data_IF_781896782386
#
_entry.id   IF_781896782386
#
_cell.length_a   1.000
_cell.length_b   1.000
_cell.length_c   1.000
_cell.angle_alpha   90.00
_cell.angle_beta   90.00
_cell.angle_gamma   90.00
#
_symmetry.space_group_name_H-M   'P 1'
#
loop_
_entity.id
_entity.type
_entity.pdbx_description
1 polymer ?
#
# COMPACT_ATOMS: atom_id res chain seq x y z
N UNK A 1 -31.48 2.19 -20.96
CA UNK A 1 -29.90 1.57 -20.71
C UNK A 1 -29.89 1.24 -19.58
N UNK A 2 -29.28 0.35 -18.26
CA UNK A 2 -29.48 0.43 -17.80
C UNK A 2 -27.79 0.61 -16.83
N UNK A 3 -27.23 1.26 -15.73
CA UNK A 3 -26.08 1.32 -15.61
C UNK A 3 -25.81 0.23 -14.84
N UNK A 4 -24.42 -0.50 -15.01
CA UNK A 4 -24.25 -1.42 -14.55
C UNK A 4 -23.38 -1.19 -13.57
N UNK A 5 -24.11 -1.25 -12.16
CA UNK A 5 -23.47 -0.71 -11.10
C UNK A 5 -23.35 -2.04 -10.23
N UNK A 6 -21.99 -2.17 -10.24
CA UNK A 6 -21.27 -3.59 -9.22
C UNK A 6 -21.68 -2.80 -7.18
N UNK A 7 -22.42 -3.50 -6.65
CA UNK A 7 -22.87 -3.18 -5.45
C UNK A 7 -21.60 -4.03 -4.61
N UNK A 8 -20.72 -5.06 -5.26
CA UNK A 8 -19.69 -5.80 -4.33
C UNK A 8 -18.43 -4.89 -4.64
N UNK A 9 -18.40 -4.24 -3.54
CA UNK A 9 -16.83 -2.99 -3.77
C UNK A 9 -16.24 -3.32 -2.46
N UNK A 10 -15.33 -3.70 -2.57
CA UNK A 10 -14.48 -3.40 -1.06
C UNK A 10 -14.56 -2.12 -0.41
N UNK A 11 -14.99 -1.77 0.86
CA UNK A 11 -15.21 -0.59 1.02
C UNK A 11 -14.08 -0.16 2.34
N UNK A 12 -12.73 -0.97 2.28
CA UNK A 12 -11.80 -0.48 3.32
C UNK A 12 -11.34 0.54 2.74
N UNK A 13 -10.96 1.45 3.87
CA UNK A 13 -10.51 2.65 3.61
C UNK A 13 -8.98 2.93 3.70
N UNK A 14 -8.14 1.80 4.88
CA UNK A 14 -7.16 1.76 4.68
C UNK A 14 -6.08 1.53 3.26
N UNK A 15 -6.70 -0.21 2.99
CA UNK A 15 -5.96 -0.66 1.69
C UNK A 15 -6.49 -0.09 0.23
N UNK A 16 -7.65 0.86 0.52
CA UNK A 16 -8.20 1.26 -0.81
C UNK A 16 -6.98 2.78 -0.68
N UNK A 17 -6.68 3.38 0.36
CA UNK A 17 -5.54 4.95 0.77
C UNK A 17 -4.22 3.86 0.25
N UNK A 18 -3.88 3.21 0.56
CA UNK A 18 -2.45 2.76 -0.09
C UNK A 18 -2.09 2.52 -1.31
N UNK A 19 -3.51 1.83 -1.73
CA UNK A 19 -3.49 1.07 -3.22
C UNK A 19 -3.46 2.47 -4.05
N UNK A 20 -4.07 3.79 -3.67
CA UNK A 20 -4.04 5.05 -4.49
C UNK A 20 -2.81 5.55 -4.73
N UNK A 21 -2.15 5.54 -3.03
CA UNK A 21 -1.02 5.81 -3.27
C UNK A 21 0.32 5.31 -4.18
N UNK A 22 0.29 3.89 -4.29
CA UNK A 22 1.27 2.89 -4.97
C UNK A 22 0.88 3.04 -6.54
N UNK A 23 -0.29 3.96 -7.32
CA UNK A 23 -0.40 4.26 -8.62
C UNK A 23 -0.05 5.94 -8.70
N UNK A 24 0.10 6.53 -7.59
CA UNK A 24 0.49 7.95 -7.95
C UNK A 24 1.85 8.34 -7.91
N UNK A 25 2.65 6.99 -6.96
CA UNK A 25 4.26 7.39 -6.35
C UNK A 25 4.64 6.60 -7.96
N UNK A 26 5.56 7.41 -8.12
CA UNK A 26 6.67 6.74 -9.13
C UNK A 26 7.64 5.55 -8.30
N UNK A 27 7.85 4.68 -8.78
CA UNK A 27 8.10 2.97 -8.37
C UNK A 27 9.75 3.31 -9.16
N UNK A 28 10.76 2.96 -7.96
CA UNK A 28 12.37 2.70 -8.43
C UNK A 28 12.06 1.54 -9.73
N UNK A 29 12.96 1.68 -10.57
CA UNK A 29 13.07 0.84 -11.59
C UNK A 29 13.80 -0.90 -11.13
N UNK A 30 13.98 -1.05 -10.10
CA UNK A 30 14.21 -2.09 -9.59
C UNK A 30 13.00 -3.15 -9.09
N UNK A 31 12.23 -2.56 -9.23
CA UNK A 31 10.60 -3.30 -9.16
C UNK A 31 10.05 -3.71 -10.39
N UNK A 32 11.01 -4.28 -11.99
CA UNK A 32 10.64 -4.35 -13.17
C UNK A 32 9.34 -5.26 -13.17
N UNK A 33 9.29 -6.48 -12.26
CA UNK A 33 8.08 -7.06 -12.26
C UNK A 33 6.63 -6.66 -12.19
N UNK A 34 6.56 -5.98 -11.45
CA UNK A 34 5.26 -4.42 -10.68
C UNK A 34 4.89 -3.63 -11.46
N UNK A 35 6.32 -3.16 -11.53
CA UNK A 35 6.49 -1.41 -12.79
C UNK A 35 7.54 -1.84 -13.65
N UNK A 36 7.25 -1.67 -14.74
CA UNK A 36 8.15 -2.17 -15.88
C UNK A 36 9.24 -0.34 -15.97
N UNK A 37 8.77 0.16 -16.34
CA UNK A 37 8.73 2.04 -16.47
C UNK A 37 9.12 2.66 -15.31
N UNK A 38 8.67 2.18 -14.01
CA UNK A 38 9.19 2.73 -13.18
C UNK A 38 8.00 4.71 -12.72
N UNK A 39 7.40 4.81 -13.66
CA UNK A 39 6.36 5.54 -13.76
C UNK A 39 5.23 5.48 -13.27
N UNK A 40 4.55 6.44 -12.60
CA UNK A 40 2.85 6.16 -12.02
C UNK A 40 2.13 5.64 -13.17
N UNK A 41 1.20 5.20 -12.65
CA UNK A 41 0.19 4.33 -13.57
C UNK A 41 -1.19 5.20 -13.57
N UNK A 42 -1.23 6.38 -12.36
CA UNK A 42 -2.72 6.82 -12.18
C UNK A 42 -2.14 8.10 -12.82
N UNK A 43 -2.82 8.72 -13.84
CA UNK A 43 -2.54 10.61 -14.52
C UNK A 43 -3.97 10.88 -14.18
N UNK A 44 -4.03 12.16 -13.51
CA UNK A 44 -5.38 13.20 -13.69
C UNK A 44 -5.04 14.10 -14.22
N UNK A 45 -6.35 14.45 -15.80
CA UNK A 45 -5.65 15.30 -16.13
C UNK A 45 -6.33 16.75 -15.51
N UNK A 46 -5.92 17.81 -16.09
CA UNK A 46 -5.81 19.33 -15.55
C UNK A 46 -7.78 19.38 -15.66
N UNK A 47 -8.25 18.66 -16.64
CA UNK A 47 -10.06 19.17 -17.16
C UNK A 47 -10.64 18.36 -16.03
N UNK A 48 -10.04 17.76 -14.65
CA UNK A 48 -10.72 17.26 -13.51
C UNK A 48 -10.65 18.02 -12.36
N UNK A 49 -11.14 19.12 -12.00
CA UNK A 49 -10.78 20.28 -11.36
C UNK A 49 -11.39 19.85 -9.66
N UNK A 50 -12.35 19.58 -9.77
CA UNK A 50 -13.20 18.97 -8.81
C UNK A 50 -11.94 17.83 -8.11
N UNK A 51 -11.64 16.80 -8.63
CA UNK A 51 -10.76 15.49 -8.69
C UNK A 51 -9.28 16.40 -7.56
N UNK A 52 -8.87 17.44 -8.51
CA UNK A 52 -7.98 18.10 -7.93
C UNK A 52 -8.12 18.54 -6.42
N UNK A 53 -9.07 19.35 -6.57
CA UNK A 53 -9.28 20.26 -5.33
C UNK A 53 -9.11 19.32 -4.34
N UNK A 54 -10.12 18.18 -4.15
CA UNK A 54 -10.41 17.29 -3.41
C UNK A 54 -9.03 16.28 -2.66
N UNK A 55 -8.15 16.02 -3.91
CA UNK A 55 -6.42 15.58 -3.56
C UNK A 55 -6.04 16.91 -2.59
N UNK A 56 -6.44 17.38 -3.07
CA UNK A 56 -5.07 18.94 -2.08
C UNK A 56 -5.93 19.32 -1.11
N UNK A 57 -7.05 18.64 -0.61
CA UNK A 57 -7.85 19.07 1.07
C UNK A 57 -7.32 17.91 1.91
N UNK A 58 -7.45 16.89 1.19
CA UNK A 58 -6.87 15.33 2.11
C UNK A 58 -6.23 15.35 3.34
N UNK A 59 -7.26 15.14 4.03
CA UNK A 59 -5.83 14.74 5.25
C UNK A 59 -6.58 14.07 6.72
N UNK A 60 -5.45 13.84 7.31
CA UNK A 60 -5.78 12.40 8.43
C UNK A 60 -6.23 13.27 9.31
N UNK A 61 -7.03 12.69 9.79
CA UNK A 61 -7.86 12.98 11.50
C UNK A 61 -6.17 13.06 12.50
N UNK A 62 -6.10 13.68 13.52
CA UNK A 62 -5.50 13.89 14.16
C UNK A 62 -5.25 12.65 15.36
N UNK A 63 -6.59 12.01 16.23
CA UNK A 63 -6.41 11.02 16.84
C UNK A 63 -7.06 9.63 16.11
N UNK A 64 -7.51 9.74 14.81
CA UNK A 64 -7.56 8.65 14.19
C UNK A 64 -7.13 7.91 12.83
N UNK A 65 -7.25 6.66 12.80
CA UNK A 65 -6.24 6.43 11.36
C UNK A 65 -7.37 6.49 10.11
N UNK A 66 -8.20 7.62 10.05
CA UNK A 66 -9.19 7.53 9.27
C UNK A 66 -8.89 9.26 8.76
N UNK A 67 -9.02 9.53 7.29
CA UNK A 67 -9.11 10.46 7.04
C UNK A 67 -10.18 11.59 7.30
N UNK A 68 -10.05 13.19 7.37
CA UNK A 68 -11.50 13.86 7.84
C UNK A 68 -12.54 13.74 6.88
N UNK A 69 -13.64 13.35 6.77
CA UNK A 69 -15.08 13.58 5.85
C UNK A 69 -15.47 14.64 5.56
N UNK A 70 -15.07 15.53 4.23
CA UNK A 70 -15.20 16.86 3.60
C UNK A 70 -14.69 16.72 2.78
N UNK A 71 -15.43 16.72 2.05
CA UNK A 71 -15.22 16.86 0.12
C UNK A 71 -14.54 15.71 -0.37
N UNK A 72 -15.69 14.39 -0.02
CA UNK A 72 -14.57 13.07 -0.74
C UNK A 72 -15.14 12.51 -2.11
N UNK A 73 -15.83 13.05 -2.21
CA UNK A 73 -16.84 12.53 -3.48
C UNK A 73 -16.18 12.37 -4.67
N UNK A 74 -15.14 12.30 -5.24
CA UNK A 74 -13.64 11.93 -5.91
C UNK A 74 -13.32 11.12 -5.32
N UNK A 75 -12.88 11.39 -4.25
CA UNK A 75 -11.70 10.38 -3.49
C UNK A 75 -12.19 9.35 -3.29
N UNK A 76 -13.54 8.87 -2.72
CA UNK A 76 -14.00 7.54 -2.42
C UNK A 76 -14.23 6.97 -3.67
N UNK A 77 -15.03 7.68 -5.11
CA UNK A 77 -15.27 6.89 -6.07
C UNK A 77 -13.46 6.36 -6.86
N UNK A 78 -12.68 7.24 -6.91
CA UNK A 78 -11.14 7.08 -7.46
C UNK A 78 -10.88 5.70 -6.51
N UNK A 79 -10.57 5.94 -4.94
CA UNK A 79 -10.12 4.60 -3.90
C UNK A 79 -11.22 3.16 -4.30
N UNK A 80 -12.64 3.28 -4.89
CA UNK A 80 -13.20 2.40 -5.27
C UNK A 80 -12.79 1.91 -6.44
N UNK A 81 -12.71 2.46 -7.61
CA UNK A 81 -12.20 2.12 -8.68
C UNK A 81 -10.91 0.87 -8.92
N UNK A 82 -9.89 1.60 -7.66
CA UNK A 82 -8.87 1.21 -7.81
C UNK A 82 -8.63 -0.21 -6.96
N UNK A 83 -9.52 0.13 -6.27
CA UNK A 83 -9.72 -1.65 -5.17
C UNK A 83 -10.89 -2.58 -6.30
N UNK A 84 -11.38 -2.61 -6.99
CA UNK A 84 -11.65 -3.08 -7.97
C UNK A 84 -10.61 -3.51 -8.90
N UNK A 85 -9.63 -3.15 -9.13
CA UNK A 85 -8.58 -4.00 -10.05
C UNK A 85 -8.13 -4.76 -9.24
N UNK A 86 -7.70 -6.43 -9.85
CA UNK A 86 -7.08 -6.97 -9.64
C UNK A 86 -5.94 -6.91 -8.31
N UNK A 87 -5.51 -7.59 -7.51
CA UNK A 87 -4.49 -7.33 -6.07
C UNK A 87 -3.08 -7.24 -6.80
N UNK A 88 -2.77 -6.07 -6.70
CA UNK A 88 -1.04 -6.07 -6.83
C UNK A 88 -0.34 -7.06 -6.46
N UNK A 89 0.26 -7.82 -7.34
CA UNK A 89 1.15 -9.31 -7.29
C UNK A 89 1.89 -9.19 -6.07
N UNK A 90 2.39 -10.02 -5.19
CA UNK A 90 2.92 -9.43 -4.08
C UNK A 90 4.24 -9.07 -4.84
N UNK A 91 4.60 -8.35 -3.61
CA UNK A 91 6.55 -7.99 -3.99
C UNK A 91 6.92 -9.27 -3.07
N UNK A 92 7.74 -10.48 -4.20
CA UNK A 92 8.57 -11.36 -3.70
C UNK A 92 9.58 -10.37 -2.77
N UNK A 93 9.35 -10.37 -1.47
CA UNK A 93 10.05 -10.10 -0.39
C UNK A 93 11.60 -10.46 -1.32
N UNK A 94 12.41 -9.37 -1.36
CA UNK A 94 14.14 -9.30 -1.31
C UNK A 94 14.60 -10.85 -1.10
N UNK A 95 15.03 -11.81 -2.18
CA UNK A 95 16.01 -12.84 -1.11
C UNK A 95 17.13 -12.51 -0.36
N UNK A 96 16.60 -13.40 0.49
CA UNK A 96 17.42 -12.74 1.81
C UNK A 96 18.88 -13.12 1.45
N UNK A 97 19.57 -11.54 1.89
CA UNK A 97 21.45 -12.14 1.10
C UNK A 97 21.63 -13.10 2.11
N UNK A 98 23.02 -13.25 1.81
CA UNK A 98 23.80 -14.48 2.52
C UNK A 98 24.04 -13.95 4.29
N UNK A 99 24.11 -12.62 3.95
CA UNK A 99 24.57 -12.05 4.99
C UNK A 99 23.39 -11.97 6.43
N UNK A 100 22.04 -11.58 5.63
CA UNK A 100 20.73 -11.55 6.72
C UNK A 100 20.53 -12.98 7.07
N UNK A 101 20.82 -14.11 6.34
CA UNK A 101 20.82 -15.17 6.49
C UNK A 101 21.97 -15.88 7.60
N UNK A 102 23.27 -15.41 7.36
CA UNK A 102 24.19 -15.68 8.30
C UNK A 102 24.05 -15.21 9.84
N UNK A 103 23.68 -13.97 9.86
CA UNK A 103 22.84 -13.08 10.69
C UNK A 103 21.80 -13.34 11.89
N UNK A 104 20.88 -13.81 10.94
CA UNK A 104 19.28 -14.63 11.77
C UNK A 104 20.47 -16.01 12.27
N UNK A 105 21.05 -16.65 11.61
CA UNK A 105 21.55 -18.31 12.16
C UNK A 105 22.05 -17.58 13.47
N UNK A 106 23.04 -16.85 13.71
CA UNK A 106 24.01 -16.37 14.82
C UNK A 106 22.94 -15.72 15.84
N UNK A 107 22.45 -15.31 15.60
CA UNK A 107 21.10 -14.56 16.57
C UNK A 107 20.30 -15.96 17.54
N UNK A 108 20.25 -17.02 16.55
CA UNK A 108 19.11 -17.62 17.12
C UNK A 108 20.73 -19.15 17.71
N UNK A 109 21.37 -18.96 17.54
CA UNK A 109 22.15 -19.32 18.11
C UNK A 109 22.78 -19.41 19.52
N UNK A 110 22.22 -17.42 19.79
CA UNK A 110 22.96 -17.15 21.20
C UNK A 110 21.63 -17.31 21.81
N UNK A 111 20.70 -17.16 20.99
CA UNK A 111 19.28 -16.91 21.62
C UNK A 111 18.87 -18.35 22.53
N UNK A 112 19.47 -19.58 21.54
CA UNK A 112 19.62 -21.17 22.58
C UNK A 112 20.62 -21.00 23.55
N UNK A 113 21.58 -21.05 23.68
CA UNK A 113 22.67 -20.40 24.68
C UNK A 113 22.05 -20.17 25.67
N UNK A 114 21.66 -19.01 25.66
CA UNK A 114 21.27 -18.04 26.90
C UNK A 114 19.49 -18.58 27.52
N UNK A 115 19.32 -19.26 26.74
CA UNK A 115 17.87 -20.06 27.55
C UNK A 115 18.25 -21.42 27.81
N UNK A 116 19.22 -22.49 27.91
CA UNK A 116 20.27 -23.19 28.09
C UNK A 116 20.95 -22.94 29.22
N UNK A 117 21.40 -21.52 29.41
CA UNK A 117 21.97 -20.93 30.83
C UNK A 117 20.67 -20.62 31.66
N UNK A 118 20.06 -19.92 31.58
CA UNK A 118 18.65 -19.68 32.54
C UNK A 118 18.17 -21.03 32.92
N UNK A 119 18.23 -21.67 32.68
CA UNK A 119 17.38 -23.03 32.90
C UNK A 119 18.17 -23.95 33.56
N UNK A 120 19.56 -23.89 34.19
CA UNK A 120 20.43 -24.38 35.06
C UNK A 120 20.74 -23.24 36.46
N UNK A 121 19.76 -22.69 36.68
CA UNK A 121 19.57 -21.80 38.05
C UNK A 121 18.56 -22.37 39.00
#
# INVERSE_FOLDING_TARGET
>A
QGLNVNTRVNKSKWPGIQRVKQYLEPHPCWDVKRWPDGKPRLFIFRTCPMMIREIKKYRWKEDEDEPVKRDDHAMDELRYYLMSRPAPQESRRPEESAVVKHKKRLAARRRRSAAGEHMRI
#
